data_IF_743828255175
#
_entry.id   IF_743828255175
#
_cell.length_a   1.000
_cell.length_b   1.000
_cell.length_c   1.000
_cell.angle_alpha   90.00
_cell.angle_beta   90.00
_cell.angle_gamma   90.00
#
_symmetry.space_group_name_H-M   'P 1'
#
loop_
_entity.id
_entity.type
_entity.pdbx_description
1 polymer ?
#
# COMPACT_ATOMS: atom_id res chain seq x y z
N UNK A 1 -27.00 -19.43 -19.84
CA UNK A 1 -26.14 -20.55 -19.24
C UNK A 1 -27.06 -21.62 -18.07
N UNK A 2 -27.85 -20.28 -17.39
CA UNK A 2 -28.93 -21.31 -16.35
C UNK A 2 -29.70 -22.43 -16.23
N UNK A 3 -30.23 -22.07 -18.01
CA UNK A 3 -31.37 -22.79 -18.89
C UNK A 3 -30.87 -24.16 -19.28
N UNK A 4 -29.61 -24.29 -19.83
CA UNK A 4 -29.07 -25.38 -20.34
C UNK A 4 -28.50 -26.31 -19.44
N UNK A 5 -27.96 -26.01 -18.08
CA UNK A 5 -28.43 -26.72 -16.77
C UNK A 5 -29.42 -27.17 -16.20
N UNK A 6 -30.38 -26.62 -16.11
CA UNK A 6 -31.73 -27.05 -15.95
C UNK A 6 -32.21 -28.44 -16.67
N UNK A 7 -31.88 -27.94 -18.24
CA UNK A 7 -32.81 -29.03 -18.86
C UNK A 7 -31.84 -29.99 -19.15
N UNK A 8 -31.07 -30.43 -18.82
CA UNK A 8 -29.60 -31.60 -18.69
C UNK A 8 -29.94 -32.08 -17.38
N UNK A 9 -30.57 -31.54 -16.03
CA UNK A 9 -30.87 -32.12 -14.76
C UNK A 9 -32.17 -32.50 -15.25
N UNK A 10 -33.03 -32.20 -15.74
CA UNK A 10 -34.66 -32.99 -15.79
C UNK A 10 -34.62 -34.08 -16.86
N UNK A 11 -33.43 -34.01 -17.46
CA UNK A 11 -33.32 -35.58 -18.78
C UNK A 11 -32.58 -36.34 -17.86
N UNK A 12 -31.89 -35.99 -17.23
CA UNK A 12 -30.90 -37.22 -16.72
C UNK A 12 -32.02 -37.41 -15.51
N UNK A 13 -32.91 -37.03 -14.79
CA UNK A 13 -33.73 -37.18 -14.04
C UNK A 13 -34.98 -38.36 -14.58
N UNK A 14 -35.27 -38.17 -15.56
CA UNK A 14 -36.20 -39.31 -16.12
C UNK A 14 -35.72 -40.61 -16.99
N UNK A 15 -34.02 -40.22 -16.74
CA UNK A 15 -33.27 -41.71 -17.60
C UNK A 15 -32.69 -42.55 -16.12
N UNK A 16 -32.85 -41.84 -14.74
CA UNK A 16 -32.35 -42.64 -14.08
C UNK A 16 -33.51 -43.18 -13.40
N UNK A 17 -34.62 -42.41 -13.38
CA UNK A 17 -36.30 -43.17 -13.63
C UNK A 17 -36.60 -44.45 -14.01
N UNK A 18 -35.88 -44.95 -15.47
CA UNK A 18 -36.50 -45.72 -16.05
C UNK A 18 -35.43 -46.99 -15.52
N UNK A 19 -34.49 -46.92 -14.70
CA UNK A 19 -33.26 -47.95 -14.31
C UNK A 19 -33.61 -48.47 -13.02
N UNK A 20 -33.69 -49.84 -12.82
CA UNK A 20 -34.03 -50.50 -11.64
C UNK A 20 -33.17 -50.26 -10.49
N UNK A 21 -33.87 -50.26 -9.18
CA UNK A 21 -33.37 -49.46 -8.07
C UNK A 21 -31.64 -49.43 -7.50
N UNK A 22 -31.05 -50.74 -8.08
CA UNK A 22 -29.20 -50.89 -7.85
C UNK A 22 -28.67 -50.08 -8.72
N UNK A 23 -29.00 -49.94 -9.97
CA UNK A 23 -28.45 -48.82 -10.91
C UNK A 23 -28.71 -47.57 -10.95
N UNK A 24 -29.76 -47.07 -10.13
CA UNK A 24 -30.00 -45.84 -9.47
C UNK A 24 -28.69 -45.38 -8.73
N UNK A 25 -28.90 -45.73 -7.83
CA UNK A 25 -28.07 -45.63 -6.60
C UNK A 25 -26.39 -45.73 -6.91
N UNK A 26 -25.84 -46.43 -7.79
CA UNK A 26 -24.51 -46.72 -8.70
C UNK A 26 -24.28 -45.58 -9.18
N UNK A 27 -25.59 -44.71 -10.03
CA UNK A 27 -25.37 -43.91 -10.82
C UNK A 27 -25.48 -42.49 -10.32
N UNK A 28 -26.06 -42.42 -9.23
CA UNK A 28 -26.23 -41.22 -8.66
C UNK A 28 -25.18 -40.75 -7.14
N UNK A 29 -24.46 -42.09 -7.11
CA UNK A 29 -23.37 -41.41 -6.35
C UNK A 29 -22.06 -40.96 -7.04
N UNK A 30 -22.21 -41.12 -8.80
CA UNK A 30 -20.98 -40.67 -9.30
C UNK A 30 -21.57 -39.73 -9.85
N UNK A 31 -22.34 -39.23 -10.25
CA UNK A 31 -23.12 -37.82 -10.50
C UNK A 31 -22.93 -36.89 -9.36
N UNK A 32 -23.13 -37.08 -8.23
CA UNK A 32 -22.60 -36.12 -6.79
C UNK A 32 -21.29 -36.00 -6.54
N UNK A 33 -20.21 -37.24 -6.72
CA UNK A 33 -19.09 -36.98 -6.90
C UNK A 33 -18.16 -35.53 -7.88
N UNK A 34 -18.52 -35.98 -9.03
CA UNK A 34 -18.69 -34.94 -10.57
C UNK A 34 -18.66 -33.55 -10.29
N UNK A 35 -19.70 -33.64 -9.47
CA UNK A 35 -20.59 -32.10 -9.34
C UNK A 35 -19.68 -31.38 -7.96
N UNK A 36 -19.72 -31.79 -7.29
CA UNK A 36 -18.78 -31.22 -5.90
C UNK A 36 -17.03 -31.22 -6.81
N UNK A 37 -16.69 -32.04 -7.08
CA UNK A 37 -15.05 -31.70 -7.66
C UNK A 37 -15.70 -30.04 -8.86
N UNK A 38 -16.24 -30.14 -9.48
CA UNK A 38 -16.56 -28.73 -10.41
C UNK A 38 -16.92 -27.46 -9.80
N UNK A 39 -17.00 -27.17 -8.73
CA UNK A 39 -17.25 -26.29 -7.54
C UNK A 39 -16.13 -25.68 -6.88
N UNK A 40 -15.20 -26.49 -6.69
CA UNK A 40 -14.11 -25.65 -5.79
C UNK A 40 -13.05 -25.28 -6.70
N UNK A 41 -13.63 -24.22 -7.53
CA UNK A 41 -12.60 -23.29 -7.95
C UNK A 41 -12.35 -22.31 -7.13
N UNK A 42 -12.04 -22.49 -6.07
CA UNK A 42 -11.18 -21.54 -4.78
C UNK A 42 -10.92 -20.23 -5.77
N UNK A 43 -11.56 -19.46 -5.61
CA UNK A 43 -11.36 -17.79 -5.92
C UNK A 43 -10.42 -17.65 -5.16
N UNK A 44 -9.06 -17.80 -5.24
CA UNK A 44 -8.03 -17.17 -4.11
C UNK A 44 -7.91 -15.74 -4.33
N UNK A 45 -8.29 -14.85 -3.62
CA UNK A 45 -8.21 -13.34 -3.42
C UNK A 45 -6.67 -13.13 -3.88
N UNK A 46 -6.54 -13.18 -5.59
CA UNK A 46 -4.94 -12.48 -6.14
C UNK A 46 -5.00 -11.47 -5.14
N UNK A 47 -3.85 -11.37 -4.40
CA UNK A 47 -3.02 -10.36 -3.47
C UNK A 47 -3.02 -9.11 -4.80
N UNK A 48 -3.80 -7.81 -4.94
CA UNK A 48 -3.73 -6.91 -5.50
C UNK A 48 -2.46 -5.84 -4.65
N UNK A 49 -1.45 -6.30 -5.34
CA UNK A 49 -0.71 -5.96 -5.49
C UNK A 49 -0.25 -4.15 -5.24
N UNK A 50 -0.72 -3.42 -4.47
CA UNK A 50 -1.22 -2.23 -4.73
C UNK A 50 0.37 -1.44 -4.72
N UNK A 51 0.35 -0.67 -5.67
CA UNK A 51 1.39 0.10 -6.10
C UNK A 51 1.80 0.74 -5.07
N UNK A 52 3.22 0.56 -4.39
CA UNK A 52 3.59 1.81 -3.05
C UNK A 52 3.62 2.93 -3.56
N UNK A 53 2.81 4.07 -2.80
CA UNK A 53 3.11 5.72 -3.35
C UNK A 53 3.91 6.11 -2.84
N UNK A 54 4.73 6.43 -3.94
CA UNK A 54 5.98 7.34 -3.82
C UNK A 54 6.21 8.70 -3.85
N UNK A 55 6.41 10.23 -3.16
CA UNK A 55 6.06 11.32 -3.05
C UNK A 55 7.11 11.78 -2.98
N UNK A 56 7.52 12.44 -2.89
CA UNK A 56 8.57 13.42 -3.17
C UNK A 56 8.18 14.81 -2.57
N UNK A 57 9.10 15.57 -1.70
CA UNK A 57 8.84 16.52 -0.82
C UNK A 57 9.59 17.98 -0.92
N UNK A 58 10.06 18.63 -2.13
CA UNK A 58 10.88 19.41 -1.83
C UNK A 58 10.62 20.59 -0.97
N UNK A 59 11.34 21.29 -0.35
CA UNK A 59 11.81 22.65 0.38
C UNK A 59 13.09 23.42 0.58
N UNK A 60 12.74 23.76 1.36
CA UNK A 60 14.54 24.84 1.57
C UNK A 60 14.56 24.42 3.36
N UNK A 61 15.37 24.49 3.87
CA UNK A 61 16.53 24.24 5.31
C UNK A 61 16.60 25.84 5.74
N UNK A 62 16.65 26.07 6.69
CA UNK A 62 16.95 26.78 7.69
C UNK A 62 18.22 27.65 6.98
N UNK A 63 19.48 27.45 6.17
CA UNK A 63 20.41 28.19 5.15
C UNK A 63 20.04 28.78 3.95
N UNK A 64 18.44 28.07 3.73
CA UNK A 64 18.03 28.53 2.47
C UNK A 64 18.30 27.24 1.68
N UNK A 65 19.01 26.20 1.70
CA UNK A 65 19.32 25.44 0.65
C UNK A 65 18.16 24.29 0.99
N UNK A 66 18.17 23.58 -0.85
CA UNK A 66 17.00 22.46 -1.21
C UNK A 66 17.35 21.62 0.04
N UNK A 67 15.88 21.00 -0.35
CA UNK A 67 16.18 19.17 0.46
C UNK A 67 15.19 18.96 -0.43
N UNK A 68 14.83 17.51 -0.42
CA UNK A 68 13.66 16.43 -0.88
C UNK A 68 13.57 15.66 0.44
N UNK A 69 12.48 15.57 0.58
CA UNK A 69 11.76 14.47 1.59
C UNK A 69 11.12 13.33 0.55
N UNK A 70 11.51 11.94 1.05
CA UNK A 70 10.67 10.89 0.26
C UNK A 70 9.83 10.15 1.12
N UNK A 71 8.70 10.16 0.54
CA UNK A 71 7.52 9.36 1.14
C UNK A 71 7.27 7.79 0.14
N UNK A 72 6.95 6.85 1.35
CA UNK A 72 6.86 5.56 0.50
C UNK A 72 6.21 4.67 1.25
N UNK A 73 5.19 4.08 1.16
CA UNK A 73 3.96 3.53 1.42
C UNK A 73 3.55 3.85 2.99
N UNK A 74 3.47 5.27 3.27
CA UNK A 74 2.63 5.19 4.42
C UNK A 74 3.95 6.12 5.43
N UNK A 75 4.99 6.33 4.85
CA UNK A 75 6.16 6.46 5.65
C UNK A 75 6.95 7.55 4.60
N UNK A 76 7.55 8.57 6.17
CA UNK A 76 8.95 9.56 5.32
C UNK A 76 9.98 8.93 5.81
N UNK A 77 10.79 8.36 4.84
CA UNK A 77 12.00 7.48 4.68
C UNK A 77 13.01 7.87 4.77
N UNK A 78 13.40 9.02 4.26
CA UNK A 78 14.54 10.29 3.88
C UNK A 78 14.46 11.51 3.85
N UNK A 79 15.35 12.37 4.16
CA UNK A 79 15.40 13.70 3.38
C UNK A 79 16.68 13.62 2.82
N UNK A 80 17.29 13.89 1.57
CA UNK A 80 17.96 14.58 0.81
C UNK A 80 18.23 16.02 0.71
N UNK A 81 19.25 16.40 1.31
CA UNK A 81 19.93 17.71 1.40
C UNK A 81 20.40 18.47 0.33
N UNK A 82 20.37 19.21 -0.44
CA UNK A 82 21.30 19.74 -1.36
C UNK A 82 22.27 20.47 -0.47
N UNK A 83 23.37 20.69 -0.69
CA UNK A 83 24.72 21.74 -0.16
C UNK A 83 24.57 22.72 -0.98
N UNK A 84 25.74 23.72 -0.99
CA UNK A 84 26.42 24.70 -1.72
C UNK A 84 26.61 23.50 -3.05
N UNK A 85 26.71 24.20 -4.22
CA UNK A 85 27.07 23.31 -5.51
C UNK A 85 28.40 22.48 -5.86
N UNK A 86 29.15 22.92 -5.08
CA UNK A 86 30.52 22.50 -4.82
C UNK A 86 30.64 21.48 -3.76
N UNK A 87 29.77 20.76 -3.26
CA UNK A 87 29.57 19.55 -2.15
C UNK A 87 28.95 18.67 -2.56
N UNK A 88 29.12 17.43 -2.44
CA UNK A 88 28.27 16.47 -2.49
C UNK A 88 26.33 16.45 -1.49
N UNK A 89 25.51 16.18 -1.77
CA UNK A 89 23.95 16.03 -1.48
C UNK A 89 24.75 15.06 -0.10
N UNK A 90 23.50 15.62 1.11
CA UNK A 90 23.86 14.66 1.70
C UNK A 90 22.36 14.04 2.57
N UNK A 91 22.37 12.76 2.82
CA UNK A 91 21.03 11.89 2.70
C UNK A 91 20.67 11.34 4.27
N UNK A 92 19.89 12.18 4.80
CA UNK A 92 19.56 11.48 6.19
C UNK A 92 18.37 10.78 6.03
N UNK A 93 18.65 9.46 6.55
CA UNK A 93 17.67 8.62 6.77
C UNK A 93 16.94 8.47 7.48
N UNK A 94 15.51 8.58 7.85
CA UNK A 94 14.49 8.73 8.97
C UNK A 94 13.60 7.81 9.75
N UNK A 95 13.75 7.98 10.89
CA UNK A 95 12.83 6.82 11.59
C UNK A 95 11.39 7.81 12.22
N UNK A 96 10.23 7.06 11.58
CA UNK A 96 8.98 7.70 12.17
C UNK A 96 9.75 7.40 14.11
N UNK A 97 9.17 8.47 14.93
CA UNK A 97 9.63 8.92 16.50
C UNK A 97 7.62 8.65 17.21
N UNK A 98 7.02 9.72 16.71
CA UNK A 98 6.19 10.14 17.83
C UNK A 98 5.03 10.85 16.59
N UNK A 99 3.77 11.73 17.63
CA UNK A 99 2.28 11.80 17.37
C UNK A 99 2.97 13.20 17.96
N UNK A 100 2.67 14.47 17.44
CA UNK A 100 3.08 15.56 18.35
C UNK A 100 1.57 15.89 19.20
N UNK A 101 1.30 16.44 20.22
CA UNK A 101 0.11 17.37 20.29
C UNK A 101 -1.07 17.62 19.15
N UNK A 102 -0.30 18.31 18.00
CA UNK A 102 -1.08 18.88 17.19
C UNK A 102 -2.09 17.56 16.05
N UNK A 103 -1.32 16.16 16.56
CA UNK A 103 -1.54 15.20 15.74
C UNK A 103 -0.68 15.21 14.52
N UNK A 104 0.71 15.86 14.40
CA UNK A 104 1.08 15.60 13.23
C UNK A 104 2.19 15.12 13.52
N UNK A 105 2.44 13.37 13.00
CA UNK A 105 3.56 12.41 12.87
C UNK A 105 5.18 13.58 12.90
N UNK A 106 5.73 12.72 13.52
CA UNK A 106 7.40 13.02 13.86
C UNK A 106 7.81 12.10 13.16
N UNK A 107 8.97 12.48 12.15
CA UNK A 107 10.35 11.43 11.83
C UNK A 107 11.78 12.23 12.53
N UNK A 108 12.88 11.69 12.46
CA UNK A 108 13.92 12.04 13.19
C UNK A 108 15.12 11.13 12.68
N UNK A 109 15.98 12.25 11.90
CA UNK A 109 17.08 11.35 11.12
C UNK A 109 18.74 11.81 11.83
N UNK A 110 19.48 11.43 11.29
CA UNK A 110 20.77 12.34 11.64
C UNK A 110 21.61 13.42 10.37
N UNK A 111 22.30 14.49 10.63
CA UNK A 111 23.12 14.80 9.71
C UNK A 111 24.12 14.97 10.28
N UNK A 112 25.16 14.09 8.94
CA UNK A 112 26.52 14.59 9.45
C UNK A 112 27.23 13.56 10.75
N UNK A 113 26.17 12.78 10.42
CA UNK A 113 26.61 12.32 12.40
C UNK A 113 27.03 13.49 13.55
N UNK A 114 26.39 14.67 13.25
CA UNK A 114 26.69 15.79 14.24
C UNK A 114 25.52 16.57 14.47
N UNK A 115 24.26 16.36 13.98
CA UNK A 115 23.32 17.31 13.70
C UNK A 115 21.70 16.29 13.47
N UNK A 116 20.85 16.64 14.32
CA UNK A 116 19.61 16.00 14.35
C UNK A 116 18.62 16.22 13.25
N UNK A 117 17.93 15.32 12.17
CA UNK A 117 17.05 15.81 11.47
C UNK A 117 15.59 15.43 12.31
N UNK A 118 14.68 16.64 11.71
CA UNK A 118 13.33 16.73 12.26
C UNK A 118 12.25 16.89 10.86
N UNK A 119 11.51 16.16 10.62
CA UNK A 119 10.27 16.21 9.84
C UNK A 119 9.42 15.96 10.36
N UNK A 120 8.65 17.22 10.31
CA UNK A 120 7.19 16.91 10.91
C UNK A 120 6.08 16.84 9.57
N UNK A 121 5.28 15.75 9.42
CA UNK A 121 4.35 15.60 8.52
C UNK A 121 2.63 16.44 9.21
N UNK A 122 2.67 17.55 8.35
CA UNK A 122 1.83 18.86 8.43
C UNK A 122 0.28 18.16 7.84
N UNK A 123 0.33 17.13 7.61
CA UNK A 123 -1.41 16.14 6.97
C UNK A 123 -1.41 15.59 7.83
N UNK A 124 -1.07 15.41 8.92
CA UNK A 124 -1.49 14.65 10.32
C UNK A 124 -1.43 12.78 9.69
N UNK A 125 -0.88 12.56 9.14
CA UNK A 125 -0.48 10.65 8.91
C UNK A 125 -1.05 10.56 6.92
N UNK A 126 -2.17 11.76 6.67
CA UNK A 126 -2.60 11.60 5.09
C UNK A 126 -2.19 12.32 4.15
N UNK A 127 -0.82 11.96 3.88
CA UNK A 127 0.20 12.60 3.03
C UNK A 127 -0.36 11.91 1.34
N UNK A 128 -0.53 12.92 0.87
CA UNK A 128 -1.02 13.16 -1.12
C UNK A 128 -0.18 14.59 -1.54
N UNK A 129 -0.23 14.81 -2.79
CA UNK A 129 -0.04 15.63 -3.21
C UNK A 129 -0.67 16.89 -3.42
N UNK A 130 0.37 17.83 -3.10
CA UNK A 130 0.03 19.30 -2.15
C UNK A 130 0.07 19.19 -0.68
N UNK A 131 0.42 17.94 -0.26
CA UNK A 131 1.05 18.01 1.32
C UNK A 131 1.89 18.37 1.87
N UNK A 132 1.71 19.40 2.94
CA UNK A 132 3.03 19.77 3.43
C UNK A 132 3.77 19.21 4.37
N UNK A 133 4.91 19.47 4.33
CA UNK A 133 6.41 19.11 5.66
C UNK A 133 6.80 20.27 5.89
N UNK A 134 7.30 19.97 7.23
CA UNK A 134 8.34 20.71 7.56
C UNK A 134 9.48 20.06 8.13
N UNK A 135 10.86 20.63 7.77
CA UNK A 135 12.67 20.11 7.71
C UNK A 135 13.00 20.34 8.98
N UNK A 136 13.80 20.27 9.61
CA UNK A 136 14.56 20.95 10.33
C UNK A 136 15.88 20.13 10.71
N UNK A 137 17.21 21.03 10.50
CA UNK A 137 18.41 20.71 10.90
C UNK A 137 18.67 21.28 11.88
N UNK A 138 19.06 20.32 13.37
CA UNK A 138 19.56 21.30 14.78
C UNK A 138 18.61 22.30 15.03
N UNK A 139 17.63 21.64 15.03
CA UNK A 139 16.27 22.94 15.60
C UNK A 139 15.93 24.17 14.86
N UNK A 140 16.75 24.00 13.69
CA UNK A 140 16.45 25.26 12.57
C UNK A 140 16.01 25.09 12.23
N UNK A 141 14.11 25.72 11.59
CA UNK A 141 13.48 25.70 11.20
C UNK A 141 13.07 26.81 9.88
N UNK A 142 12.66 26.52 8.77
CA UNK A 142 12.47 27.44 8.03
C UNK A 142 10.87 28.31 7.83
N UNK A 143 11.26 29.26 7.73
CA UNK A 143 9.07 29.17 7.56
C UNK A 143 8.89 28.43 6.27
N UNK A 144 9.14 29.02 5.40
CA UNK A 144 8.79 27.85 3.89
C UNK A 144 8.26 26.42 4.20
N UNK A 145 7.49 25.76 4.12
CA UNK A 145 7.25 24.82 4.05
C UNK A 145 7.79 23.54 2.51
N UNK A 146 7.90 22.63 2.67
CA UNK A 146 8.30 21.75 2.14
C UNK A 146 7.14 20.83 1.03
N UNK A 147 6.63 20.84 -0.01
CA UNK A 147 5.23 20.48 -0.96
C UNK A 147 5.34 19.19 -1.64
N UNK A 148 4.76 18.44 -0.89
CA UNK A 148 4.87 16.86 -1.83
C UNK A 148 4.16 16.99 -2.93
N UNK A 149 4.87 16.38 -4.10
CA UNK A 149 4.68 15.53 -5.37
C UNK A 149 4.62 14.18 -5.66
N UNK A 150 4.81 13.83 -7.10
CA UNK A 150 4.86 12.87 -7.60
C UNK A 150 6.00 12.89 -8.86
#
# INVERSE_FOLDING_TARGET
MKDFVSGFVESLQRELAKRGKKISQLIATLVATVVFLATSTIILPMPTAQAAMVLFCDGLDHGGYPYEATYVDGLFTQVRFDRSPSLPPVTSELTYDTVNEQGEPIYRGGYLGMADVVLIDLSKGNVRPGSEVSVAVDNGWNQERGVCGV
#
